data_IF_767202185678
#
_entry.id   IF_767202185678
#
_cell.length_a   1.000
_cell.length_b   1.000
_cell.length_c   1.000
_cell.angle_alpha   90.00
_cell.angle_beta   90.00
_cell.angle_gamma   90.00
#
_symmetry.space_group_name_H-M   'P 1'
#
loop_
_entity.id
_entity.type
_entity.pdbx_description
1 polymer ?
#
# COMPACT_ATOMS: atom_id res chain seq x y z
N UNK A 1 -4.43 -22.54 -8.19
CA UNK A 1 -5.52 -21.97 -6.36
C UNK A 1 -4.91 -22.11 -5.59
N UNK A 2 -3.64 -22.25 -5.28
CA UNK A 2 -2.68 -22.15 -4.32
C UNK A 2 -2.18 -20.71 -4.35
N UNK A 3 -1.64 -20.09 -5.48
CA UNK A 3 -0.74 -19.46 -5.98
C UNK A 3 -1.59 -17.94 -5.54
N UNK A 4 -2.95 -17.88 -6.06
CA UNK A 4 -3.72 -16.61 -5.89
C UNK A 4 -3.92 -16.50 -4.23
N UNK A 5 -4.01 -17.52 -3.43
CA UNK A 5 -4.07 -17.17 -1.83
C UNK A 5 -3.44 -16.72 -1.41
N UNK A 6 -1.52 -17.37 -1.61
CA UNK A 6 -0.49 -16.83 -1.17
C UNK A 6 -0.34 -15.43 -1.58
N UNK A 7 -0.70 -14.83 -2.81
CA UNK A 7 -0.50 -13.98 -3.15
C UNK A 7 -1.44 -12.74 -1.91
N UNK A 8 -2.68 -13.12 -2.33
CA UNK A 8 -3.73 -11.96 -1.39
C UNK A 8 -2.99 -12.12 -0.03
N UNK A 9 -2.49 -13.39 0.72
CA UNK A 9 -2.12 -13.13 2.25
C UNK A 9 -0.89 -12.18 2.45
N UNK A 10 0.11 -12.26 1.65
CA UNK A 10 1.32 -11.43 1.20
C UNK A 10 1.24 -10.04 0.78
N UNK A 11 0.00 -9.72 0.35
CA UNK A 11 -0.45 -8.39 0.11
C UNK A 11 -1.29 -7.59 1.24
N UNK A 12 -1.77 -8.66 2.30
CA UNK A 12 -2.46 -8.06 3.55
C UNK A 12 -1.30 -7.50 4.58
N UNK A 13 -0.91 -8.94 4.56
CA UNK A 13 0.28 -8.47 5.42
C UNK A 13 1.96 -7.53 4.95
N UNK A 14 1.99 -6.98 4.24
CA UNK A 14 3.00 -6.52 3.39
C UNK A 14 2.03 -4.81 3.73
N UNK A 15 0.93 -4.67 3.71
CA UNK A 15 0.02 -3.60 4.14
C UNK A 15 0.20 -3.56 5.56
N UNK A 16 0.38 -4.20 5.97
CA UNK A 16 0.12 -3.88 7.94
C UNK A 16 1.72 -4.02 7.96
N UNK A 17 2.68 -4.19 7.63
CA UNK A 17 4.18 -3.69 7.09
C UNK A 17 4.33 -2.08 7.06
N UNK A 18 3.74 -1.83 6.14
CA UNK A 18 3.93 -0.21 6.36
C UNK A 18 3.85 0.88 7.60
N UNK A 19 3.24 0.00 8.35
CA UNK A 19 3.03 0.78 9.72
C UNK A 19 3.71 0.89 11.19
N UNK A 20 5.61 0.32 10.33
CA UNK A 20 6.21 -0.15 11.06
C UNK A 20 7.47 0.71 11.28
N UNK A 21 8.20 1.56 11.91
CA UNK A 21 9.50 2.87 11.64
C UNK A 21 10.16 1.96 10.74
N UNK A 22 10.42 2.74 9.81
CA UNK A 22 11.47 2.56 8.97
C UNK A 22 13.01 3.37 9.52
N UNK A 23 14.31 2.59 8.84
CA UNK A 23 15.27 2.93 9.60
C UNK A 23 15.90 2.81 10.80
N UNK A 24 14.86 2.05 11.29
CA UNK A 24 15.32 1.51 12.96
C UNK A 24 14.94 -0.09 12.81
N UNK A 25 13.46 -0.50 12.52
CA UNK A 25 12.63 -1.58 12.46
C UNK A 25 12.91 -2.47 10.75
N UNK A 26 12.91 -1.39 10.02
CA UNK A 26 13.08 -1.67 8.95
C UNK A 26 14.07 -1.07 8.24
N UNK A 27 15.04 -1.47 7.52
CA UNK A 27 15.77 -0.95 6.43
C UNK A 27 15.96 -1.02 5.26
N UNK A 28 16.99 -0.42 4.09
CA UNK A 28 16.78 -0.73 2.94
C UNK A 28 18.00 -2.23 2.71
N UNK A 29 17.24 -2.78 1.81
CA UNK A 29 18.48 -4.22 1.44
C UNK A 29 17.85 -4.99 3.01
N UNK A 30 17.24 -5.19 3.80
CA UNK A 30 16.46 -6.46 4.71
C UNK A 30 15.04 -7.26 3.50
N UNK A 31 15.93 -8.29 4.17
CA UNK A 31 15.15 -9.31 3.26
C UNK A 31 13.87 -9.79 4.63
N UNK A 32 13.10 -9.92 4.06
CA UNK A 32 11.40 -10.59 4.80
C UNK A 32 10.91 -11.72 4.30
N UNK A 33 11.15 -12.40 5.13
CA UNK A 33 10.50 -13.97 4.29
C UNK A 33 9.62 -14.23 5.85
N UNK A 34 8.51 -15.52 5.61
CA UNK A 34 8.66 -16.43 6.71
C UNK A 34 7.93 -15.47 7.84
N UNK A 35 7.69 -16.51 8.84
CA UNK A 35 6.96 -15.27 10.50
C UNK A 35 7.97 -14.73 11.06
N UNK A 36 7.54 -13.72 11.01
CA UNK A 36 8.48 -12.75 12.06
C UNK A 36 7.97 -11.79 12.67
N UNK A 37 8.49 -10.89 13.70
CA UNK A 37 7.49 -9.84 14.71
C UNK A 37 8.56 -8.79 14.70
N UNK A 38 7.91 -7.87 14.40
CA UNK A 38 8.40 -6.20 14.46
C UNK A 38 7.14 -5.33 15.20
N UNK A 39 8.36 -4.46 15.75
CA UNK A 39 7.18 -3.37 16.92
C UNK A 39 5.71 -3.85 17.52
N UNK A 40 5.87 -5.15 17.75
CA UNK A 40 4.24 -5.79 17.88
C UNK A 40 3.56 -6.27 17.20
N UNK A 41 3.25 -6.43 16.26
CA UNK A 41 2.84 -7.12 14.81
C UNK A 41 3.98 -8.51 14.92
N UNK A 42 2.95 -8.95 14.79
CA UNK A 42 3.47 -10.46 14.30
C UNK A 42 3.12 -11.04 12.54
N UNK A 43 3.86 -11.07 11.76
CA UNK A 43 4.01 -11.03 10.03
C UNK A 43 3.81 -12.70 9.99
N UNK A 44 3.44 -12.96 8.38
CA UNK A 44 3.39 -14.34 8.00
C UNK A 44 3.50 -14.28 6.30
N UNK A 45 5.48 -13.92 5.52
CA UNK A 45 5.09 -13.73 4.38
C UNK A 45 5.55 -15.44 3.62
N UNK A 46 4.80 -15.49 2.63
CA UNK A 46 4.87 -16.67 1.63
C UNK A 46 6.15 -16.35 0.52
N UNK A 47 6.25 -15.24 0.03
CA UNK A 47 7.11 -15.08 -0.72
C UNK A 47 8.37 -14.12 0.30
N UNK A 48 9.59 -14.44 -0.36
CA UNK A 48 10.47 -13.33 0.17
C UNK A 48 10.63 -12.04 -0.51
N UNK A 49 10.90 -11.16 -0.10
CA UNK A 49 10.87 -9.66 -0.35
C UNK A 49 11.59 -8.82 -0.02
N UNK A 50 12.65 -8.25 -0.72
CA UNK A 50 13.60 -7.32 -0.59
C UNK A 50 13.52 -6.19 -0.77
N UNK A 51 13.79 -5.01 1.03
CA UNK A 51 13.55 -4.09 0.68
C UNK A 51 14.27 -2.79 -0.15
N UNK A 52 14.11 -2.09 -1.15
CA UNK A 52 14.38 -1.22 -1.92
C UNK A 52 14.22 0.08 -1.53
N UNK A 53 13.14 0.71 -1.28
CA UNK A 53 13.17 2.17 -0.36
C UNK A 53 11.66 2.09 0.31
N UNK A 54 11.78 3.45 1.27
CA UNK A 54 10.99 3.73 1.54
C UNK A 54 10.49 5.30 1.77
N UNK A 55 9.57 6.08 2.54
CA UNK A 55 9.16 6.97 2.58
C UNK A 55 8.63 6.95 4.05
N UNK A 56 9.16 7.83 4.98
CA UNK A 56 8.33 8.37 6.20
C UNK A 56 7.99 9.66 6.31
N UNK A 57 7.21 10.31 5.95
CA UNK A 57 7.20 11.98 6.32
C UNK A 57 6.34 11.98 7.90
N UNK A 58 7.02 12.92 8.44
CA UNK A 58 5.78 13.71 9.47
C UNK A 58 4.79 14.19 9.10
N UNK A 59 4.40 14.13 7.93
CA UNK A 59 3.03 15.02 7.51
C UNK A 59 2.22 13.96 6.90
N UNK A 60 2.41 12.33 7.48
CA UNK A 60 1.13 11.24 6.98
C UNK A 60 1.19 10.61 6.47
N UNK A 61 2.47 10.78 5.22
CA UNK A 61 2.48 9.75 4.06
C UNK A 61 3.94 8.58 4.16
N UNK A 62 3.68 7.68 4.44
CA UNK A 62 4.24 6.50 4.57
C UNK A 62 4.02 5.15 3.99
N UNK A 63 5.11 4.89 3.32
CA UNK A 63 5.08 4.25 2.04
C UNK A 63 6.42 3.18 1.98
N UNK A 64 6.22 2.14 1.37
CA UNK A 64 7.42 1.13 1.41
C UNK A 64 7.72 0.35 0.18
N UNK A 65 8.77 0.20 -0.81
CA UNK A 65 8.91 -0.33 -1.94
C UNK A 65 9.82 -1.77 -2.03
N UNK A 66 9.02 -2.50 -2.55
CA UNK A 66 10.12 -4.21 -2.09
C UNK A 66 10.09 -4.80 -3.30
N UNK A 67 10.83 -5.57 -3.16
CA UNK A 67 10.93 -6.23 -4.52
C UNK A 67 11.08 -7.90 -4.31
N UNK A 68 9.98 -8.52 -4.94
CA UNK A 68 10.05 -10.15 -4.45
C UNK A 68 11.42 -10.87 -4.87
N UNK A 69 11.47 -12.05 -4.24
CA UNK A 69 12.33 -12.70 -4.65
C UNK A 69 11.59 -14.58 -5.02
N UNK A 70 13.11 -14.79 -5.89
CA UNK A 70 12.89 -16.27 -6.07
C UNK A 70 12.95 -17.16 -4.87
N UNK A 71 12.30 -18.56 -4.98
CA UNK A 71 12.72 -19.66 -4.14
C UNK A 71 14.67 -19.58 -3.44
N UNK A 72 15.22 -18.95 -4.26
CA UNK A 72 16.69 -19.28 -4.26
C UNK A 72 17.04 -17.67 -3.63
N UNK A 73 16.32 -17.05 -3.18
CA UNK A 73 16.92 -15.83 -2.95
C UNK A 73 16.88 -14.63 -3.87
N UNK A 74 17.03 -14.70 -5.17
CA UNK A 74 17.51 -13.58 -6.11
C UNK A 74 15.87 -12.83 -6.66
N UNK A 75 16.46 -11.85 -6.84
CA UNK A 75 15.43 -10.59 -7.54
C UNK A 75 14.56 -11.10 -8.33
N UNK A 76 13.41 -11.15 -8.40
CA UNK A 76 12.13 -11.37 -9.20
C UNK A 76 12.57 -10.16 -10.51
N UNK A 77 12.30 -8.66 -10.45
CA UNK A 77 12.08 -7.94 -11.13
C UNK A 77 10.62 -8.00 -10.93
N UNK A 78 9.78 -8.23 -9.76
CA UNK A 78 8.56 -7.95 -9.70
C UNK A 78 8.79 -7.05 -8.32
N UNK A 79 7.33 -5.97 -8.03
CA UNK A 79 7.77 -4.82 -6.76
C UNK A 79 6.85 -4.72 -6.38
N UNK A 80 6.30 -4.44 -5.24
CA UNK A 80 5.44 -4.04 -4.27
C UNK A 80 5.24 -2.52 -3.76
N UNK A 81 4.47 -1.36 -3.63
CA UNK A 81 4.57 -0.99 -3.00
C UNK A 81 3.03 -0.92 -1.89
N UNK A 82 3.56 -0.83 -0.84
CA UNK A 82 2.62 -0.73 0.58
C UNK A 82 2.51 0.45 0.89
N UNK A 83 1.26 1.28 1.18
CA UNK A 83 0.99 2.23 1.90
C UNK A 83 0.31 2.12 2.98
N UNK A 84 0.38 2.88 4.25
CA UNK A 84 0.26 3.33 5.70
C UNK A 84 -0.98 3.88 5.38
N UNK A 85 -2.08 3.55 6.32
CA UNK A 85 -3.01 4.27 6.67
C UNK A 85 -2.85 5.27 7.85
N UNK A 86 -3.68 6.39 8.19
CA UNK A 86 -3.94 6.78 9.34
C UNK A 86 -4.69 6.76 10.66
N UNK A 87 -4.37 7.08 11.95
CA UNK A 87 -4.79 6.92 12.72
C UNK A 87 -6.21 7.16 12.87
N UNK A 88 -6.95 6.53 13.81
CA UNK A 88 -8.57 6.62 13.87
C UNK A 88 -9.30 8.33 14.00
N UNK A 89 -8.43 9.31 14.49
CA UNK A 89 -8.36 10.49 14.97
C UNK A 89 -8.56 11.19 13.78
N UNK A 90 -7.07 11.42 12.93
CA UNK A 90 -7.13 11.88 12.02
C UNK A 90 -8.44 11.44 10.37
N UNK A 91 -9.02 10.14 10.77
CA UNK A 91 -9.53 9.62 9.95
C UNK A 91 -10.99 10.52 9.56
N UNK A 92 -11.87 11.25 10.73
CA UNK A 92 -12.70 11.78 10.41
C UNK A 92 -12.54 13.40 9.55
N UNK A 93 -11.19 13.75 9.66
CA UNK A 93 -11.35 14.94 8.38
C UNK A 93 -11.32 14.77 7.20
N UNK A 94 -10.49 13.71 6.83
CA UNK A 94 -10.44 13.15 5.58
C UNK A 94 -11.77 12.88 4.94
N UNK A 95 -12.65 12.44 6.04
CA UNK A 95 -13.95 11.51 4.97
C UNK A 95 -14.80 12.99 4.81
N UNK A 96 -14.84 13.78 6.01
CA UNK A 96 -15.55 14.75 5.72
C UNK A 96 -15.15 15.82 3.85
N UNK A 97 -14.25 15.81 3.96
CA UNK A 97 -13.62 16.04 2.50
C UNK A 97 -13.55 15.52 1.39
N UNK A 98 -13.41 14.01 1.90
CA UNK A 98 -13.48 12.96 1.16
C UNK A 98 -15.07 12.58 0.15
N UNK A 99 -16.13 12.57 1.06
CA UNK A 99 -17.67 12.35 0.75
C UNK A 99 -17.94 13.71 -0.71
N UNK A 100 -17.39 15.22 -0.25
CA UNK A 100 -17.68 15.99 -1.24
C UNK A 100 -17.05 15.42 -2.47
N UNK A 101 -16.13 15.17 -2.81
CA UNK A 101 -14.98 15.08 -3.87
C UNK A 101 -14.38 13.80 -4.10
N UNK A 102 -15.53 12.88 -5.10
CA UNK A 102 -14.24 12.26 -5.94
C UNK A 102 -14.04 13.22 -7.37
N UNK A 103 -13.70 14.48 -6.66
CA UNK A 103 -13.31 15.06 -7.79
C UNK A 103 -12.25 15.93 -7.30
N UNK A 104 -12.12 16.45 -6.28
CA UNK A 104 -10.79 16.87 -5.04
C UNK A 104 -9.60 15.94 -4.57
N UNK A 105 -9.06 16.12 -5.01
CA UNK A 105 -7.97 14.97 -4.38
C UNK A 105 -7.39 15.13 -3.35
N UNK A 106 -7.21 14.15 -2.63
CA UNK A 106 -6.49 14.46 -1.05
C UNK A 106 -5.08 14.66 -1.41
N UNK A 107 -4.19 15.81 -0.30
CA UNK A 107 -3.28 15.59 -0.39
C UNK A 107 -1.79 14.60 -0.35
N UNK A 108 -2.75 13.47 0.84
CA UNK A 108 -1.95 11.94 0.31
C UNK A 108 -2.02 11.05 -0.62
N UNK A 109 -3.01 11.39 -1.73
CA UNK A 109 -3.32 10.47 -2.64
C UNK A 109 -2.43 11.14 -3.76
N UNK A 110 -2.19 12.54 -3.70
CA UNK A 110 -1.19 12.98 -4.56
C UNK A 110 0.09 12.73 -4.33
N UNK A 111 0.37 12.89 -2.99
CA UNK A 111 1.84 12.17 -2.49
C UNK A 111 2.02 11.02 -2.66
N UNK A 112 1.02 10.32 -2.70
CA UNK A 112 1.35 8.41 -2.86
C UNK A 112 1.36 8.30 -4.74
N UNK A 113 0.69 8.98 -5.28
CA UNK A 113 1.18 9.08 -7.48
C UNK A 113 2.50 9.75 -6.89
N UNK A 114 2.97 10.24 -6.71
CA UNK A 114 4.21 11.21 -6.57
C UNK A 114 5.59 10.45 -6.44
N UNK A 115 5.37 9.37 -4.74
CA UNK A 115 6.16 8.66 -4.57
C UNK A 115 6.33 7.16 -5.62
N UNK A 116 5.13 7.04 -6.15
CA UNK A 116 5.44 5.71 -7.34
C UNK A 116 5.79 6.11 -8.21
N UNK A 117 5.32 7.07 -9.05
CA UNK A 117 6.12 7.66 -10.08
C UNK A 117 7.72 7.75 -9.95
N UNK A 118 7.93 8.22 -8.68
CA UNK A 118 9.64 8.22 -8.24
C UNK A 118 9.45 7.15 -8.33
N UNK A 119 9.50 6.14 -7.62
CA UNK A 119 10.08 4.75 -7.13
C UNK A 119 10.21 4.05 -8.70
N UNK A 120 8.95 4.41 -9.59
CA UNK A 120 9.28 3.56 -10.80
C UNK A 120 10.67 4.49 -11.93
N UNK A 121 10.75 5.53 -11.90
CA UNK A 121 11.38 6.16 -12.68
C UNK A 121 13.04 5.71 -11.82
N UNK A 122 13.50 5.93 -10.64
CA UNK A 122 14.57 5.61 -9.46
C UNK A 122 14.82 3.96 -10.07
N UNK A 123 13.55 3.10 -9.98
CA UNK A 123 14.36 1.99 -10.11
C UNK A 123 13.73 1.47 -11.35
N UNK A 124 13.45 1.97 -12.78
CA UNK A 124 13.19 1.81 -13.77
C UNK A 124 12.15 0.41 -13.76
N UNK A 125 10.69 0.34 -12.80
CA UNK A 125 10.04 -0.45 -12.87
C UNK A 125 8.62 0.03 -13.88
N UNK A 126 8.34 -0.85 -14.74
CA UNK A 126 7.40 -1.07 -15.59
C UNK A 126 6.18 -1.06 -14.70
N UNK A 127 4.74 -0.55 -15.18
CA UNK A 127 3.33 -0.67 -14.67
C UNK A 127 3.05 -2.24 -14.54
N UNK A 128 2.98 -2.84 -15.42
CA UNK A 128 3.01 -4.68 -15.25
C UNK A 128 3.56 -5.14 -14.20
N UNK A 129 5.13 -4.33 -13.61
CA UNK A 129 6.26 -4.96 -13.04
C UNK A 129 5.70 -4.91 -11.46
N UNK A 130 4.93 -3.90 -11.10
CA UNK A 130 4.38 -3.11 -9.99
C UNK A 130 2.77 -3.39 -9.32
N UNK A 131 2.75 -3.91 -7.67
CA UNK A 131 1.78 -3.90 -7.50
C UNK A 131 1.52 -2.93 -6.32
N UNK A 132 0.11 -2.35 -6.02
CA UNK A 132 -0.03 -2.20 -4.91
C UNK A 132 -0.55 -2.15 -3.69
N UNK A 133 -0.45 -1.94 -2.59
CA UNK A 133 -1.12 -2.84 -1.51
C UNK A 133 -1.52 -1.50 -0.63
N UNK A 134 -2.61 -1.43 0.82
CA UNK A 134 -2.80 -1.35 1.82
C UNK A 134 -3.92 -1.52 2.43
N UNK A 135 -4.06 -0.55 3.76
CA UNK A 135 -4.91 -1.14 4.34
C UNK A 135 -5.88 0.34 5.03
N UNK A 136 -6.69 0.48 5.21
CA UNK A 136 -7.61 1.66 5.81
C UNK A 136 -7.42 2.52 4.67
N UNK A 137 -6.84 3.87 5.20
CA UNK A 137 -6.73 5.20 4.30
C UNK A 137 -5.42 4.71 3.17
N UNK A 138 -5.02 3.89 3.55
CA UNK A 138 -3.59 3.47 2.38
C UNK A 138 -4.29 2.56 1.66
N UNK A 139 -5.49 2.12 1.42
CA UNK A 139 -6.21 1.19 0.68
C UNK A 139 -6.88 2.35 0.12
N UNK A 140 -7.30 3.42 0.06
CA UNK A 140 -7.66 4.41 -0.70
C UNK A 140 -7.12 4.72 -1.71
N UNK A 141 -5.70 5.22 -0.68
CA UNK A 141 -4.31 5.52 -2.06
C UNK A 141 -3.81 4.71 -2.77
N UNK A 142 -4.36 3.53 -2.83
CA UNK A 142 -3.79 2.07 -3.38
C UNK A 142 -5.13 1.61 -4.57
N UNK A 143 -6.26 1.95 -4.23
CA UNK A 143 -7.28 1.87 -5.34
C UNK A 143 -7.20 3.32 -6.17
N UNK A 144 -6.69 4.75 -5.50
CA UNK A 144 -6.98 6.25 -6.33
C UNK A 144 -5.89 5.90 -7.10
N UNK A 145 -4.46 5.83 -7.06
CA UNK A 145 -3.39 5.67 -7.73
C UNK A 145 -3.11 4.54 -8.69
N UNK A 146 -3.39 3.14 -8.13
CA UNK A 146 -3.85 1.96 -9.52
C UNK A 146 -4.69 2.33 -10.47
N UNK A 147 -5.54 3.41 -10.09
CA UNK A 147 -7.11 3.80 -11.04
C UNK A 147 -6.66 4.60 -11.79
N UNK A 148 -5.57 5.71 -11.56
CA UNK A 148 -4.92 6.58 -12.00
C UNK A 148 -3.62 6.28 -13.53
N UNK A 149 -3.08 5.08 -12.47
CA UNK A 149 -1.78 4.67 -13.22
C UNK A 149 -1.82 3.69 -14.10
N UNK A 150 -3.08 2.88 -14.11
CA UNK A 150 -3.46 1.63 -14.60
C UNK A 150 -2.35 0.26 -13.90
N UNK A 151 -2.52 0.70 -12.52
CA UNK A 151 -1.48 -0.32 -11.74
C UNK A 151 -2.21 -1.49 -11.05
N UNK A 152 -1.65 -2.64 -11.13
CA UNK A 152 -2.47 -3.46 -10.21
C UNK A 152 -2.90 -3.39 -8.69
N UNK A 153 -4.08 -3.16 -7.93
CA UNK A 153 -3.93 -2.29 -6.20
C UNK A 153 -4.59 -3.99 -5.52
N UNK A 154 -4.49 -4.18 -4.67
CA UNK A 154 -4.82 -4.92 -3.12
C UNK A 154 -5.29 -4.31 -1.96
N UNK A 155 -6.27 -3.60 -1.98
CA UNK A 155 -7.20 -2.86 -0.62
C UNK A 155 -7.28 -3.68 0.36
N UNK A 156 -7.35 -3.60 1.36
CA UNK A 156 -7.91 -4.49 2.63
C UNK A 156 -8.27 -3.52 3.61
N UNK A 157 -9.69 -3.82 3.52
CA UNK A 157 -10.47 -2.98 4.62
C UNK A 157 -10.87 -1.07 4.48
N UNK A 158 -10.71 -0.91 2.97
CA UNK A 158 -10.46 0.72 2.91
C UNK A 158 -11.55 1.33 3.59
N UNK A 159 -11.05 2.20 4.55
CA UNK A 159 -12.10 3.55 4.81
C UNK A 159 -12.96 3.51 4.19
N UNK A 160 -14.44 3.53 4.31
CA UNK A 160 -15.24 4.73 3.40
C UNK A 160 -15.72 3.65 2.61
N UNK A 161 -15.88 2.32 2.62
CA UNK A 161 -17.02 1.17 2.19
C UNK A 161 -17.88 0.62 3.09
N UNK A 162 -17.53 1.46 3.95
CA UNK A 162 -19.30 1.44 5.58
C UNK A 162 -19.75 2.33 4.80
N UNK A 163 -19.37 3.20 4.14
CA UNK A 163 -20.21 4.18 3.93
C UNK A 163 -20.53 4.30 2.37
N UNK A 164 -20.46 3.76 1.71
CA UNK A 164 -21.34 3.57 0.16
C UNK A 164 -22.55 2.28 0.72
N UNK A 165 -22.93 1.89 1.62
CA UNK A 165 -23.90 1.36 1.93
C UNK A 165 -25.38 2.29 2.63
N UNK A 166 -24.33 3.61 3.04
CA UNK A 166 -25.64 4.50 3.80
C UNK A 166 -25.36 5.72 2.85
N UNK A 167 -25.00 5.74 2.21
CA UNK A 167 -25.34 6.64 0.94
C UNK A 167 -26.64 6.43 0.53
N UNK A 168 -27.45 7.75 0.47
CA UNK A 168 -29.01 7.56 -0.45
C UNK A 168 -28.67 6.92 -1.99
N UNK A 169 -29.68 6.06 -2.85
CA UNK A 169 -29.49 5.89 -4.36
C UNK A 169 -29.13 6.90 -5.17
N UNK A 170 -27.94 6.82 -5.56
CA UNK A 170 -28.13 7.97 -6.68
C UNK A 170 -29.21 8.47 -7.69
N UNK A 171 -29.86 9.74 -7.80
CA UNK A 171 -30.89 9.54 -9.01
C UNK A 171 -30.29 9.61 -10.01
N UNK A 172 -30.95 8.84 -11.13
CA UNK A 172 -30.89 8.30 -12.19
C UNK A 172 -30.96 9.82 -13.25
N UNK A 173 -29.98 10.67 -13.40
CA UNK A 173 -30.27 11.70 -14.77
C UNK A 173 -30.26 11.17 -16.13
#
# INVERSE_FOLDING_TARGET
MVENRTKLSDMGQLAEISYVAYGTAIKIDDTLLGEFSIEGSSLSLYDSYTVKDYISHWTDMQAILLEKNDSGGNPTGEYVIAFRGTEPNSDRDWISNGLTGLANFNPQAIAGKAFVQEMMAKHSIATNKLTLTGHSLGGIITQAVGADLHIQGYSFNPYGANLLSSLPPMPLS
#
